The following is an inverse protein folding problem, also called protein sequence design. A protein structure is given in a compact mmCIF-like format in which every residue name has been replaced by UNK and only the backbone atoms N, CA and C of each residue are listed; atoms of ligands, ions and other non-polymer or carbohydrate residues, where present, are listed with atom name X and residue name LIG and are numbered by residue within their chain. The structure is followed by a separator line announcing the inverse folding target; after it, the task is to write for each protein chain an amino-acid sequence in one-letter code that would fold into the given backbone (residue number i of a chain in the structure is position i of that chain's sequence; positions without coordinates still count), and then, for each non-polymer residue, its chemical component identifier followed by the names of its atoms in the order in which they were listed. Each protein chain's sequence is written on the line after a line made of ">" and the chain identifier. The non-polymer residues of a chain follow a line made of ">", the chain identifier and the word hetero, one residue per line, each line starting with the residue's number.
data_IF_069023157557
#
_entry.id   IF_069023157557
#
_cell.length_a   1.000
_cell.length_b   1.000
_cell.length_c   1.000
_cell.angle_alpha   90.00
_cell.angle_beta   90.00
_cell.angle_gamma   90.00
#
_symmetry.space_group_name_H-M   'P 1'
#
loop_
_entity.id
_entity.type
_entity.pdbx_description
1 polymer ?
#
# COMPACT_ATOMS: atom_id res chain seq x y z
N UNK A 1 49.93 12.00 23.49
CA UNK A 1 48.19 12.47 24.06
C UNK A 1 47.34 11.56 22.39
N UNK A 2 46.25 10.70 22.23
CA UNK A 2 45.72 10.54 21.22
C UNK A 2 44.31 10.67 21.79
N UNK A 3 43.93 12.03 20.43
CA UNK A 3 42.45 12.29 20.49
C UNK A 3 41.40 11.51 20.31
N UNK A 4 40.93 10.75 20.87
CA UNK A 4 39.68 10.00 21.20
C UNK A 4 38.97 10.86 20.43
N UNK A 5 38.16 10.59 19.43
CA UNK A 5 37.12 11.08 17.86
C UNK A 5 35.93 10.61 18.64
N UNK A 6 34.85 11.55 18.96
CA UNK A 6 33.27 11.41 19.45
C UNK A 6 32.78 10.30 18.56
N UNK A 7 32.17 9.34 19.44
CA UNK A 7 31.27 8.49 18.83
C UNK A 7 30.43 8.91 17.88
N UNK A 8 30.21 9.22 17.04
CA UNK A 8 29.10 9.32 15.88
C UNK A 8 27.86 8.55 16.40
N UNK A 9 26.93 9.03 16.92
CA UNK A 9 25.72 8.50 17.60
C UNK A 9 25.34 8.48 15.95
N UNK A 10 24.84 7.38 15.58
CA UNK A 10 24.30 6.69 14.18
C UNK A 10 22.85 6.92 14.80
N UNK A 11 21.68 7.48 14.19
CA UNK A 11 20.35 7.59 14.88
C UNK A 11 20.25 6.07 14.53
N UNK A 12 19.65 5.27 15.62
CA UNK A 12 18.65 4.17 15.37
C UNK A 12 18.10 3.59 14.56
N UNK A 13 18.45 2.79 13.54
CA UNK A 13 17.65 2.08 12.49
C UNK A 13 16.52 2.20 12.42
N UNK A 14 15.76 2.64 11.59
CA UNK A 14 14.61 3.44 11.63
C UNK A 14 13.57 1.46 11.64
N UNK A 15 13.24 1.34 12.10
CA UNK A 15 12.45 -0.24 12.27
C UNK A 15 11.80 -0.35 10.66
N UNK A 16 12.72 -1.83 10.14
CA UNK A 16 12.55 -1.65 9.01
C UNK A 16 10.56 -2.24 8.43
N UNK A 17 10.11 -1.46 7.51
CA UNK A 17 8.84 -1.30 7.32
C UNK A 17 8.02 -3.24 7.42
N UNK A 18 6.88 -3.32 7.60
CA UNK A 18 6.61 -4.10 7.02
C UNK A 18 5.56 -4.05 5.61
N UNK A 19 6.25 -5.10 4.69
CA UNK A 19 5.57 -5.39 3.19
C UNK A 19 4.76 -6.37 3.33
N UNK A 20 3.58 -6.01 2.62
CA UNK A 20 2.58 -7.26 2.94
C UNK A 20 1.61 -7.55 1.07
N UNK A 21 2.53 -8.35 0.77
CA UNK A 21 2.27 -8.73 -0.78
C UNK A 21 1.13 -9.44 -1.28
N UNK A 22 -0.25 -9.98 -1.39
CA UNK A 22 -0.95 -10.49 -1.54
C UNK A 22 -1.36 -10.86 -2.91
N UNK A 23 -1.56 -12.38 -2.50
CA UNK A 23 -1.84 -13.04 -4.48
C UNK A 23 -3.49 -13.21 -4.47
N UNK A 24 -4.08 -12.61 -3.70
CA UNK A 24 -5.68 -12.09 -3.70
C UNK A 24 -5.98 -11.73 -2.60
N UNK A 25 -7.14 -10.76 -2.95
CA UNK A 25 -8.11 -10.26 -1.89
C UNK A 25 -9.06 -11.07 -1.41
N UNK A 26 -9.32 -11.90 -1.88
CA UNK A 26 -10.56 -12.47 -2.09
C UNK A 26 -10.53 -13.92 -0.91
N UNK A 27 -11.31 -14.47 -0.83
CA UNK A 27 -12.04 -15.36 0.10
C UNK A 27 -10.79 -15.97 1.28
N UNK A 28 -10.15 -17.07 1.92
CA UNK A 28 -9.28 -17.11 2.91
C UNK A 28 -8.24 -16.29 2.87
N UNK A 29 -7.45 -16.24 1.53
CA UNK A 29 -6.35 -15.51 1.67
C UNK A 29 -6.39 -13.71 1.91
N UNK A 30 -7.60 -13.24 1.18
CA UNK A 30 -8.25 -11.66 1.33
C UNK A 30 -8.38 -11.79 3.28
N UNK A 31 -8.88 -12.46 3.60
CA UNK A 31 -9.00 -12.75 5.23
C UNK A 31 -7.87 -12.55 6.10
N UNK A 32 -7.13 -13.53 5.97
CA UNK A 32 -5.81 -13.24 6.00
C UNK A 32 -4.82 -12.26 5.85
N UNK A 33 -4.85 -11.84 4.58
CA UNK A 33 -4.43 -10.46 4.23
C UNK A 33 -5.40 -8.79 4.89
N UNK A 34 -6.36 -9.13 5.05
CA UNK A 34 -7.00 -8.38 6.36
C UNK A 34 -6.39 -8.18 7.37
N UNK A 35 -6.69 -9.31 8.34
CA UNK A 35 -6.23 -9.62 10.02
C UNK A 35 -4.58 -9.04 9.46
N UNK A 36 -3.85 -9.76 9.02
CA UNK A 36 -2.41 -9.35 9.12
C UNK A 36 -2.73 -7.28 9.12
N UNK A 37 -2.58 -7.01 7.90
CA UNK A 37 -3.03 -5.63 8.25
C UNK A 37 -3.17 -4.48 8.87
N UNK A 38 -4.18 -5.45 9.59
CA UNK A 38 -5.30 -4.52 10.66
C UNK A 38 -4.25 -4.58 12.06
N UNK A 39 -3.75 -6.14 12.05
CA UNK A 39 -2.77 -6.12 13.10
C UNK A 39 -1.42 -5.15 13.01
N UNK A 40 -0.93 -4.99 11.89
CA UNK A 40 0.14 -4.18 11.35
C UNK A 40 -0.07 -2.74 11.97
N UNK A 41 -1.32 -2.48 11.10
CA UNK A 41 -1.72 -0.64 11.75
C UNK A 41 -1.54 -0.82 13.39
N UNK A 42 -2.18 -1.58 14.39
CA UNK A 42 -2.40 -2.01 15.55
C UNK A 42 -1.21 -1.84 16.22
N UNK A 43 0.20 -2.55 15.46
CA UNK A 43 1.31 -2.77 16.16
C UNK A 43 1.92 -1.02 16.12
N UNK A 44 1.20 -0.35 15.24
CA UNK A 44 2.16 0.56 15.08
C UNK A 44 3.19 1.10 13.79
N UNK A 45 3.53 -0.19 13.08
CA UNK A 45 4.33 -0.74 11.85
C UNK A 45 4.38 0.50 11.21
N UNK A 46 5.10 1.24 10.30
CA UNK A 46 5.03 1.41 8.89
C UNK A 46 5.02 -0.04 7.88
N UNK A 47 3.59 0.45 7.24
CA UNK A 47 3.43 -0.63 6.28
C UNK A 47 3.27 0.10 5.02
N UNK A 48 3.78 -1.17 3.99
CA UNK A 48 3.78 -1.05 2.65
C UNK A 48 2.84 -1.95 2.41
N UNK A 49 1.60 -1.89 1.09
CA UNK A 49 1.06 -3.11 0.39
C UNK A 49 1.62 -2.85 -0.65
N UNK A 50 2.21 -3.89 -1.54
CA UNK A 50 2.32 -4.09 -2.89
C UNK A 50 0.73 -5.04 -3.28
N UNK A 51 0.73 -4.26 -4.26
CA UNK A 51 -0.51 -4.82 -4.79
C UNK A 51 -0.29 -5.77 -6.37
N UNK A 52 1.21 -5.43 -6.27
CA UNK A 52 1.67 -6.52 -7.67
C UNK A 52 1.24 -7.57 -8.11
N UNK A 53 0.47 -8.26 -7.55
CA UNK A 53 -0.09 -9.49 -7.81
C UNK A 53 -1.98 -9.07 -7.93
N UNK A 54 -2.24 -8.60 -7.76
CA UNK A 54 -3.72 -8.00 -7.45
C UNK A 54 -4.12 -7.26 -8.93
N UNK A 55 -5.30 -8.40 -9.81
CA UNK A 55 -5.55 -7.67 -11.07
C UNK A 55 -6.81 -6.85 -11.26
N UNK A 56 -7.79 -7.10 -10.26
CA UNK A 56 -8.90 -6.51 -9.92
C UNK A 56 -9.18 -6.29 -8.26
N UNK A 57 -9.77 -4.90 -8.34
CA UNK A 57 -9.93 -4.56 -7.25
C UNK A 57 -11.55 -3.92 -7.34
N UNK A 58 -12.32 -5.28 -6.82
CA UNK A 58 -13.73 -4.74 -6.47
C UNK A 58 -13.72 -3.57 -5.75
N UNK A 59 -15.14 -2.85 -5.86
CA UNK A 59 -15.23 -1.80 -5.21
C UNK A 59 -15.55 -1.66 -3.84
N UNK A 60 -15.59 -3.05 -3.11
CA UNK A 60 -15.73 -3.42 -1.20
C UNK A 60 -14.09 -3.37 -0.79
N UNK A 61 -13.16 -4.13 -1.79
CA UNK A 61 -11.80 -4.39 -1.80
C UNK A 61 -11.30 -3.10 -1.40
N UNK A 62 -11.67 -2.24 -2.53
CA UNK A 62 -10.67 -0.87 -2.64
C UNK A 62 -11.70 -0.23 -1.30
N UNK A 63 -12.36 0.05 -0.75
CA UNK A 63 -13.27 0.44 0.30
C UNK A 63 -12.40 0.07 1.40
N UNK A 64 -12.16 -1.38 1.64
CA UNK A 64 -11.80 -2.22 2.77
C UNK A 64 -10.28 -1.67 2.87
N UNK A 65 -8.92 -1.24 1.72
CA UNK A 65 -7.86 -0.98 1.52
C UNK A 65 -7.39 0.83 1.91
N UNK A 66 -9.05 1.61 1.54
CA UNK A 66 -9.08 2.83 1.73
C UNK A 66 -9.59 2.99 3.14
N UNK A 67 -10.32 2.16 4.06
CA UNK A 67 -10.16 2.72 5.34
C UNK A 67 -9.18 1.99 6.10
N UNK A 68 -8.74 1.59 5.85
CA UNK A 68 -7.45 0.72 6.80
C UNK A 68 -5.95 1.87 6.33
N UNK A 69 -6.45 2.63 5.01
CA UNK A 69 -5.24 3.31 5.29
C UNK A 69 -5.67 4.74 5.66
N UNK A 70 -6.93 5.52 5.94
CA UNK A 70 -7.59 6.22 6.77
C UNK A 70 -7.70 5.84 8.45
N UNK A 71 -7.29 5.07 8.51
CA UNK A 71 -7.08 4.58 9.79
C UNK A 71 -5.69 4.64 10.24
N UNK A 72 -4.63 3.78 9.33
CA UNK A 72 -2.97 4.09 9.65
C UNK A 72 -2.64 5.31 9.61
N UNK A 73 -3.49 6.54 8.72
CA UNK A 73 -3.17 7.76 8.77
C UNK A 73 -3.46 8.68 10.45
N UNK A 74 -4.69 8.33 10.81
CA UNK A 74 -5.21 8.82 11.79
C UNK A 74 -4.83 8.62 13.03
N UNK A 75 -4.03 7.40 13.29
CA UNK A 75 -3.01 6.63 14.24
C UNK A 75 -1.75 7.37 14.10
N UNK A 76 -1.35 8.39 12.86
CA UNK A 76 0.03 8.84 12.70
C UNK A 76 0.97 8.08 12.54
N UNK A 77 1.11 6.66 11.70
CA UNK A 77 1.27 5.63 11.19
C UNK A 77 1.20 5.39 9.44
N UNK A 78 2.52 5.78 8.86
CA UNK A 78 2.31 5.64 7.35
C UNK A 78 2.06 4.23 6.83
N UNK A 79 0.83 4.46 5.94
CA UNK A 79 0.60 2.81 4.98
C UNK A 79 0.71 3.40 4.05
N UNK A 80 1.59 2.90 2.77
CA UNK A 80 1.64 3.35 1.29
C UNK A 80 1.59 2.12 0.62
N UNK A 81 0.97 2.30 -0.67
CA UNK A 81 0.78 1.11 -1.78
C UNK A 81 1.60 1.42 -2.46
N UNK A 82 1.74 0.19 -2.97
CA UNK A 82 3.22 0.49 -4.46
C UNK A 82 2.27 -0.61 -5.47
N UNK A 83 2.69 -0.80 -6.79
CA UNK A 83 1.93 -1.21 -7.80
C UNK A 83 0.41 -1.17 -8.58
N UNK A 84 -0.16 -0.35 -7.40
CA UNK A 84 -1.38 0.59 -8.03
C UNK A 84 -0.92 0.91 -9.83
N UNK A 85 -1.97 -0.15 -10.88
CA UNK A 85 -2.12 1.19 -11.85
C UNK A 85 -2.86 1.99 -11.62
N UNK A 86 -2.91 3.23 -13.02
CA UNK A 86 -3.79 4.62 -13.08
C UNK A 86 -5.40 4.75 -12.91
N UNK A 87 -5.62 3.35 -13.25
CA UNK A 87 -6.91 3.33 -12.96
C UNK A 87 -7.33 3.17 -11.67
N UNK A 88 -6.79 1.73 -11.04
CA UNK A 88 -6.80 1.39 -9.65
C UNK A 88 -6.58 2.70 -8.34
N UNK A 89 -5.29 3.55 -9.20
CA UNK A 89 -5.62 4.53 -8.06
C UNK A 89 -6.28 5.94 -8.18
N UNK A 90 -6.95 6.17 -9.72
CA UNK A 90 -7.83 6.77 -9.60
C UNK A 90 -9.12 6.60 -8.95
N UNK A 91 -9.35 5.05 -8.79
CA UNK A 91 -10.42 4.66 -8.34
C UNK A 91 -10.39 4.99 -6.51
N UNK A 92 -9.41 3.98 -6.07
CA UNK A 92 -9.01 4.71 -4.61
C UNK A 92 -8.76 5.95 -4.02
N UNK A 93 -8.83 7.03 -5.20
CA UNK A 93 -8.78 8.28 -4.86
C UNK A 93 -9.89 8.78 -4.47
N UNK A 94 -11.24 8.55 -5.53
CA UNK A 94 -12.43 9.02 -5.27
C UNK A 94 -12.82 7.86 -3.91
N UNK A 95 -12.53 6.68 -3.77
CA UNK A 95 -13.13 6.48 -2.22
C UNK A 95 -13.00 7.02 -1.09
N UNK A 96 -11.35 6.86 -0.98
CA UNK A 96 -10.87 7.91 -0.04
C UNK A 96 -12.01 9.30 -0.23
N UNK A 97 -12.04 10.31 -1.15
CA UNK A 97 -12.78 11.08 -1.31
C UNK A 97 -14.10 11.29 -0.71
N UNK A 98 -14.66 10.25 -1.23
CA UNK A 98 -16.13 9.59 -0.83
C UNK A 98 -15.61 8.96 0.87
N UNK A 99 -15.79 8.98 1.22
CA UNK A 99 -15.32 8.13 2.81
C UNK A 99 -14.79 9.53 3.69
N UNK A 100 -13.81 10.16 3.54
CA UNK A 100 -13.40 11.53 4.18
C UNK A 100 -14.32 12.48 4.08
N UNK A 101 -14.94 13.03 3.00
CA UNK A 101 -14.99 14.75 2.68
C UNK A 101 -13.78 15.20 2.87
N UNK A 102 -12.60 14.70 3.41
CA UNK A 102 -11.61 15.21 3.45
C UNK A 102 -10.48 15.66 2.03
N UNK A 103 -10.74 16.82 2.19
CA UNK A 103 -9.38 18.05 1.50
C UNK A 103 -8.20 17.05 2.18
N UNK A 104 -7.57 16.18 1.02
CA UNK A 104 -5.85 15.73 1.68
C UNK A 104 -5.64 15.11 0.48
N UNK A 105 -4.16 15.70 -0.03
CA UNK A 105 -3.57 15.73 -0.81
C UNK A 105 -2.57 14.72 -0.03
N UNK A 106 -2.98 13.67 -0.01
CA UNK A 106 -1.45 12.20 0.30
C UNK A 106 -1.07 12.52 -0.71
N UNK A 107 0.85 12.02 -0.62
CA UNK A 107 1.54 12.39 -1.68
C UNK A 107 2.01 10.54 -1.81
N UNK A 108 0.99 9.83 -2.93
CA UNK A 108 0.71 8.86 -3.55
C UNK A 108 2.48 8.96 -4.48
N UNK A 109 2.96 8.21 -4.36
CA UNK A 109 4.01 7.68 -5.33
C UNK A 109 4.04 7.38 -6.55
N UNK A 110 4.03 8.36 -7.18
CA UNK A 110 3.84 8.36 -8.97
C UNK A 110 4.86 7.58 -9.55
N UNK A 111 4.80 6.00 -9.79
CA UNK A 111 6.25 5.62 -10.51
C UNK A 111 6.67 6.37 -12.07
N UNK A 112 7.59 6.00 -11.92
CA UNK A 112 8.36 6.27 -14.08
C UNK A 112 7.52 5.86 -14.66
N UNK A 113 7.00 6.42 -16.16
CA UNK A 113 5.91 6.01 -16.99
C UNK A 113 5.67 4.77 -17.53
N UNK A 114 7.42 4.23 -17.69
CA UNK A 114 7.30 3.22 -17.58
C UNK A 114 7.60 1.74 -17.24
N UNK A 115 7.50 2.09 -15.71
CA UNK A 115 6.62 1.32 -14.99
C UNK A 115 5.15 1.33 -14.93
N UNK A 116 4.80 2.36 -14.65
CA UNK A 116 3.11 2.07 -14.95
C UNK A 116 2.81 1.74 -16.32
N UNK A 117 3.44 1.63 -17.56
CA UNK A 117 3.04 1.03 -18.76
C UNK A 117 3.40 -0.63 -18.32
N UNK A 118 4.09 -0.42 -17.54
CA UNK A 118 4.26 -2.31 -16.90
C UNK A 118 3.24 -2.63 -16.39
N UNK A 119 2.95 -1.99 -15.40
CA UNK A 119 1.96 -2.54 -14.84
C UNK A 119 0.50 -2.53 -15.49
N UNK A 120 0.37 -1.67 -16.17
CA UNK A 120 -1.00 -1.51 -16.98
C UNK A 120 -1.12 -3.08 -17.70
N UNK A 121 0.07 -3.22 -18.60
CA UNK A 121 0.31 -4.52 -19.47
C UNK A 121 -0.14 -5.64 -19.06
N UNK A 122 0.73 -5.61 -17.67
CA UNK A 122 0.49 -6.96 -16.61
C UNK A 122 -0.83 -7.36 -16.38
N UNK A 123 -1.75 -6.13 -15.48
CA UNK A 123 -3.15 -6.70 -15.40
C UNK A 123 -3.93 -7.26 -16.56
N UNK A 124 -3.47 -6.35 -17.70
CA UNK A 124 -4.44 -6.60 -19.28
C UNK A 124 -4.39 -8.11 -19.74
N UNK A 125 -2.71 -8.39 -18.95
CA UNK A 125 -2.34 -9.68 -19.51
C UNK A 125 -3.11 -10.82 -18.63
N UNK A 126 -3.20 -10.63 -17.63
CA UNK A 126 -3.76 -11.40 -16.61
C UNK A 126 -5.17 -11.87 -16.91
N UNK A 127 -6.17 -10.55 -16.87
CA UNK A 127 -7.16 -10.07 -16.99
C UNK A 127 -7.69 -10.86 -18.36
N UNK A 128 -6.98 -11.13 -19.26
CA UNK A 128 -7.30 -11.70 -20.62
C UNK A 128 -6.85 -13.34 -20.22
N UNK A 129 -5.91 -13.56 -19.37
CA UNK A 129 -5.94 -15.09 -19.37
C UNK A 129 -7.08 -15.50 -18.43
N UNK A 130 -7.56 -14.91 -17.47
CA UNK A 130 -8.94 -15.22 -17.25
C UNK A 130 -10.23 -15.48 -17.61
N UNK A 131 -10.18 -14.91 -18.80
CA UNK A 131 -11.60 -15.53 -19.85
C UNK A 131 -10.94 -16.68 -20.27
N UNK A 132 -12.62 -17.64 -20.18
CA UNK A 132 -12.62 -19.02 -20.83
C UNK A 132 -12.23 -19.77 -21.90
#
# INVERSE_FOLDING_TARGET
>A
MMTQMPAEHYPEPFSSPVILQPQSLEGAEGANFCSTLASAIVARQTVIVDLLWITQLEHDRLAALANAFLTAQTQGHPLTFLSMDQGTRMAFDRVIQQIGQIDRTGSYGVFAPEFEDFLDRHHQAKSAAALP
#
